data_IF_823020438293
#
_entry.id   IF_823020438293
#
_cell.length_a   1.000
_cell.length_b   1.000
_cell.length_c   1.000
_cell.angle_alpha   90.00
_cell.angle_beta   90.00
_cell.angle_gamma   90.00
#
_symmetry.space_group_name_H-M   'P 1'
#
loop_
_entity.id
_entity.type
_entity.pdbx_description
1 polymer ?
#
# COMPACT_ATOMS: atom_id res chain seq x y z
N UNK A 1 24.15 16.21 -8.38
CA UNK A 1 23.19 14.80 -8.66
C UNK A 1 23.17 14.06 -6.94
N UNK A 2 22.26 13.78 -6.46
CA UNK A 2 22.36 13.06 -5.31
C UNK A 2 23.08 11.90 -5.15
N UNK A 3 24.17 11.83 -4.38
CA UNK A 3 24.59 10.37 -4.20
C UNK A 3 24.18 9.11 -3.58
N UNK A 4 24.65 7.96 -3.89
CA UNK A 4 24.35 7.14 -3.61
C UNK A 4 24.37 6.60 -2.01
N UNK A 5 25.04 7.09 -1.23
CA UNK A 5 25.10 7.10 0.35
C UNK A 5 24.04 7.84 0.53
N UNK A 6 23.88 9.44 0.26
CA UNK A 6 22.45 10.09 0.49
C UNK A 6 21.25 8.87 0.36
N UNK A 7 20.92 8.63 -1.03
CA UNK A 7 20.01 8.10 -1.22
C UNK A 7 19.60 6.65 0.05
N UNK A 8 20.68 5.76 0.27
CA UNK A 8 20.49 4.71 0.80
C UNK A 8 20.12 5.71 2.13
N UNK A 9 20.49 6.47 2.61
CA UNK A 9 20.57 6.40 3.92
C UNK A 9 18.98 7.29 4.15
N UNK A 10 18.19 8.00 3.40
CA UNK A 10 17.11 8.52 3.12
C UNK A 10 15.82 7.68 2.41
N UNK A 11 16.17 6.50 2.32
CA UNK A 11 15.88 5.32 1.45
C UNK A 11 14.93 4.62 2.20
N UNK A 12 15.34 4.46 3.72
CA UNK A 12 14.40 3.53 5.16
C UNK A 12 14.14 2.07 3.97
N UNK A 13 14.56 1.45 2.96
CA UNK A 13 14.42 0.21 2.76
C UNK A 13 15.22 -1.08 3.80
N UNK A 14 14.85 -1.04 4.74
CA UNK A 14 15.43 -1.86 5.57
C UNK A 14 15.68 -3.41 5.33
N UNK A 15 16.70 -3.72 5.15
CA UNK A 15 17.47 -5.35 4.72
C UNK A 15 17.72 -4.66 3.36
N UNK A 16 17.74 -3.68 2.71
CA UNK A 16 18.22 -3.52 1.08
C UNK A 16 19.80 -2.50 1.18
N UNK A 17 20.21 -2.25 0.54
CA UNK A 17 21.15 -1.45 -0.11
C UNK A 17 20.76 -0.72 -1.53
N UNK A 18 21.09 0.83 -1.97
CA UNK A 18 21.20 0.79 -2.91
C UNK A 18 22.34 0.30 -3.98
N UNK A 19 22.25 -0.44 -4.95
CA UNK A 19 23.16 -1.20 -6.15
C UNK A 19 23.64 -0.30 -7.43
N UNK A 20 22.92 0.19 -7.62
CA UNK A 20 23.04 0.85 -8.47
C UNK A 20 21.37 2.09 -8.70
N UNK A 21 22.09 3.26 -9.26
CA UNK A 21 21.08 5.11 -9.86
C UNK A 21 21.26 5.01 -11.02
N UNK A 22 20.01 4.93 -11.91
CA UNK A 22 19.84 5.03 -12.86
C UNK A 22 18.76 6.64 -13.35
N UNK A 23 19.59 7.80 -13.55
CA UNK A 23 18.75 8.96 -13.66
C UNK A 23 18.48 8.78 -14.68
N UNK A 24 17.33 10.01 -15.44
CA UNK A 24 16.53 9.90 -16.55
C UNK A 24 17.49 10.86 -17.93
N UNK A 25 17.52 10.03 -19.15
CA UNK A 25 17.84 11.32 -19.49
C UNK A 25 16.79 11.68 -20.26
N UNK A 26 17.42 13.18 -21.11
CA UNK A 26 16.86 13.92 -21.64
C UNK A 26 15.33 14.43 -20.40
N UNK A 27 14.13 14.77 -21.50
CA UNK A 27 12.81 15.23 -20.73
C UNK A 27 12.50 14.13 -19.89
N UNK A 28 12.81 12.75 -19.55
CA UNK A 28 12.80 12.00 -18.53
C UNK A 28 12.20 12.02 -16.95
N UNK A 29 11.55 12.33 -16.26
CA UNK A 29 11.38 12.14 -14.75
C UNK A 29 11.51 11.02 -14.03
N UNK A 30 11.51 9.85 -14.71
CA UNK A 30 11.96 8.82 -13.79
C UNK A 30 13.40 8.52 -13.39
N UNK A 31 13.78 8.51 -11.85
CA UNK A 31 14.83 8.07 -11.62
C UNK A 31 14.68 6.47 -10.93
N UNK A 32 15.63 5.57 -11.59
CA UNK A 32 15.57 4.06 -11.52
C UNK A 32 16.20 3.79 -10.60
N UNK A 33 15.79 3.18 -8.90
CA UNK A 33 16.95 2.68 -7.93
C UNK A 33 16.98 1.24 -7.89
N UNK A 34 17.80 0.52 -8.33
CA UNK A 34 18.17 -1.14 -8.47
C UNK A 34 18.24 -1.27 -6.90
N UNK A 35 17.68 -2.33 -5.68
CA UNK A 35 18.49 -2.93 -4.86
C UNK A 35 18.58 -3.97 -4.68
N UNK A 36 19.67 -4.02 -3.53
CA UNK A 36 20.09 -5.18 -3.17
C UNK A 36 20.13 -6.18 -2.01
N UNK A 37 19.86 -7.46 -1.75
CA UNK A 37 19.28 -7.28 -0.33
C UNK A 37 20.51 -7.38 0.05
N UNK A 38 20.67 -6.86 2.17
CA UNK A 38 21.84 -6.75 3.24
C UNK A 38 21.16 -7.59 3.99
N UNK A 39 19.90 -8.23 3.95
CA UNK A 39 20.07 -8.55 5.25
C UNK A 39 20.11 -10.53 5.41
N UNK A 40 20.89 -10.99 6.14
CA UNK A 40 20.92 -12.64 6.54
C UNK A 40 19.70 -13.05 7.26
N UNK A 41 19.12 -12.37 7.84
CA UNK A 41 17.74 -13.07 8.35
C UNK A 41 16.84 -12.18 8.11
N UNK A 42 16.55 -13.92 7.07
CA UNK A 42 14.56 -13.42 6.60
C UNK A 42 13.51 -14.12 7.08
N UNK A 43 12.48 -12.91 7.08
CA UNK A 43 11.31 -14.15 8.29
C UNK A 43 9.92 -13.99 7.02
N UNK A 44 9.47 -15.07 7.54
CA UNK A 44 8.06 -15.10 6.99
C UNK A 44 6.79 -14.51 6.77
N UNK A 45 6.72 -14.11 5.71
CA UNK A 45 5.32 -12.82 6.00
C UNK A 45 3.71 -13.42 6.41
N UNK A 46 4.11 -14.76 6.63
CA UNK A 46 2.69 -15.50 6.81
C UNK A 46 2.54 -15.71 8.39
N UNK A 47 3.94 -16.34 8.59
CA UNK A 47 4.08 -16.78 10.22
C UNK A 47 4.73 -16.22 11.12
N UNK A 48 5.37 -15.34 10.75
CA UNK A 48 6.66 -13.66 11.65
C UNK A 48 7.89 -15.18 11.13
N UNK A 49 8.10 -16.42 11.50
CA UNK A 49 9.31 -17.48 11.63
C UNK A 49 10.40 -17.09 11.00
N UNK A 50 11.51 -16.92 11.29
CA UNK A 50 13.04 -16.89 10.78
C UNK A 50 13.10 -18.33 9.67
N UNK A 51 13.36 -17.39 8.33
CA UNK A 51 13.76 -18.39 7.37
C UNK A 51 15.16 -18.28 6.95
N UNK A 52 15.65 -19.66 6.66
CA UNK A 52 17.41 -19.37 6.52
C UNK A 52 17.47 -19.63 4.71
N UNK A 53 16.93 -20.09 3.94
CA UNK A 53 16.21 -20.91 2.46
C UNK A 53 15.56 -19.71 1.70
N UNK A 54 16.11 -19.20 0.41
CA UNK A 54 15.61 -19.10 -0.60
C UNK A 54 14.82 -20.00 -1.26
N UNK A 55 13.85 -19.80 -1.49
CA UNK A 55 13.05 -20.75 -2.83
C UNK A 55 13.15 -20.21 -3.86
N UNK A 56 12.85 -18.66 -4.17
CA UNK A 56 12.89 -18.09 -5.79
C UNK A 56 12.96 -16.43 -5.43
N UNK A 57 14.02 -15.95 -5.99
CA UNK A 57 13.75 -14.28 -5.88
C UNK A 57 13.11 -14.13 -7.71
N UNK A 58 12.27 -12.98 -7.40
CA UNK A 58 11.91 -12.22 -8.52
C UNK A 58 11.70 -10.73 -8.19
N UNK A 59 12.60 -9.99 -9.40
CA UNK A 59 12.60 -8.34 -9.31
C UNK A 59 11.58 -8.34 -9.63
N UNK A 60 10.53 -6.72 -8.81
CA UNK A 60 9.84 -6.35 -8.89
C UNK A 60 9.67 -4.93 -8.96
N UNK A 61 8.98 -4.21 -10.08
CA UNK A 61 9.09 -2.63 -9.39
C UNK A 61 8.26 -1.90 -8.89
N UNK A 62 8.38 -1.23 -8.21
CA UNK A 62 8.09 -0.73 -6.61
C UNK A 62 7.48 1.07 -6.97
N UNK A 63 6.67 1.72 -6.92
CA UNK A 63 7.07 2.99 -6.97
C UNK A 63 7.42 4.24 -5.53
N UNK A 64 7.92 4.63 -5.29
CA UNK A 64 8.01 4.64 -4.02
C UNK A 64 7.88 6.78 -3.96
N UNK A 65 8.12 7.15 -2.98
CA UNK A 65 7.96 8.91 -2.65
C UNK A 65 8.86 9.08 -3.69
N UNK A 66 8.25 10.71 -4.62
CA UNK A 66 8.84 11.40 -5.45
C UNK A 66 10.68 12.31 -4.53
N UNK A 67 11.72 12.13 -5.74
CA UNK A 67 12.91 13.07 -5.03
C UNK A 67 12.52 14.33 -6.01
N UNK A 68 12.59 15.57 -5.35
CA UNK A 68 12.00 16.88 -6.01
C UNK A 68 10.95 16.45 -7.16
N UNK A 69 10.78 17.28 -8.32
CA UNK A 69 10.17 16.39 -9.62
C UNK A 69 10.25 14.87 -10.32
N UNK A 70 11.20 14.13 -9.43
CA UNK A 70 11.46 13.23 -10.24
C UNK A 70 10.63 12.08 -9.49
N UNK A 71 9.75 11.33 -10.43
CA UNK A 71 9.08 10.04 -9.85
C UNK A 71 10.32 8.52 -9.93
N UNK A 72 10.22 8.52 -8.36
CA UNK A 72 11.21 7.22 -7.82
C UNK A 72 10.78 5.42 -8.03
N UNK A 73 11.29 4.86 -9.35
CA UNK A 73 10.83 3.26 -9.23
C UNK A 73 12.16 2.68 -8.95
N UNK A 74 11.83 1.98 -7.84
CA UNK A 74 12.57 0.56 -7.15
C UNK A 74 12.16 -0.55 -8.46
N UNK A 75 13.82 -1.07 -8.19
CA UNK A 75 13.80 -2.57 -8.26
C UNK A 75 13.68 -3.22 -7.58
N UNK A 76 13.43 -3.52 -6.85
CA UNK A 76 13.36 -4.79 -5.57
C UNK A 76 13.29 -6.33 -5.62
N UNK A 77 14.22 -6.58 -5.44
CA UNK A 77 14.45 -8.24 -5.38
C UNK A 77 13.89 -8.94 -4.59
N UNK A 78 12.51 -9.33 -4.80
CA UNK A 78 11.59 -9.84 -3.67
C UNK A 78 11.44 -11.65 -3.66
N UNK A 79 12.21 -11.83 -2.32
CA UNK A 79 12.16 -13.10 -1.74
C UNK A 79 11.46 -13.98 -1.48
N UNK A 80 10.94 -15.43 -2.35
CA UNK A 80 9.94 -16.15 -1.68
C UNK A 80 10.65 -17.37 -0.81
N UNK A 81 10.85 -17.39 0.90
CA UNK A 81 11.43 -18.03 1.70
C UNK A 81 10.91 -19.65 1.53
N UNK A 82 11.70 -20.73 1.85
CA UNK A 82 11.14 -21.50 2.10
C UNK A 82 11.00 -21.62 3.66
N UNK A 83 9.58 -21.69 3.84
CA UNK A 83 8.92 -21.75 5.70
C UNK A 83 8.58 -23.19 6.14
N UNK A 84 9.84 -23.51 6.80
CA UNK A 84 9.46 -24.92 7.75
C UNK A 84 7.87 -24.97 8.43
N UNK A 85 7.61 -23.66 9.27
CA UNK A 85 6.52 -23.73 10.04
C UNK A 85 5.04 -23.16 8.81
N UNK A 86 5.49 -22.87 7.82
CA UNK A 86 4.24 -23.44 7.12
C UNK A 86 4.00 -24.33 6.28
N UNK A 87 5.27 -24.84 5.91
CA UNK A 87 5.44 -26.54 5.06
C UNK A 87 5.49 -25.94 3.61
N UNK A 88 6.20 -24.73 3.51
CA UNK A 88 6.58 -24.23 1.89
C UNK A 88 6.83 -22.87 1.51
N UNK A 89 6.65 -22.20 0.52
CA UNK A 89 7.04 -21.13 -0.39
C UNK A 89 6.08 -20.20 0.44
N UNK A 90 6.85 -18.91 1.54
CA UNK A 90 6.22 -18.12 1.63
C UNK A 90 7.20 -16.27 1.11
N UNK A 91 6.43 -15.65 0.75
CA UNK A 91 6.94 -14.14 0.47
C UNK A 91 7.87 -13.73 2.16
N UNK A 92 9.01 -13.25 1.75
CA UNK A 92 10.02 -12.60 2.47
C UNK A 92 9.01 -10.77 3.26
N UNK A 93 8.85 -11.00 4.55
CA UNK A 93 8.37 -9.59 5.26
C UNK A 93 9.49 -8.66 4.95
N UNK A 94 8.95 -7.59 4.54
CA UNK A 94 9.55 -6.36 5.07
C UNK A 94 8.62 -4.92 5.39
N UNK A 95 9.51 -4.65 6.13
CA UNK A 95 8.65 -3.59 6.97
C UNK A 95 8.24 -1.99 6.51
N UNK A 96 8.42 -1.98 4.45
CA UNK A 96 8.35 -1.05 4.03
C UNK A 96 7.82 -1.47 2.93
N UNK A 97 7.36 -2.76 2.56
CA UNK A 97 6.76 -2.76 1.33
C UNK A 97 5.99 -4.54 1.86
N UNK A 98 4.29 -3.94 2.15
CA UNK A 98 3.78 -4.91 1.87
C UNK A 98 3.30 -5.93 0.92
N UNK A 99 2.37 -7.09 1.00
CA UNK A 99 2.37 -8.54 0.20
C UNK A 99 1.55 -7.68 -1.38
N UNK A 100 2.43 -7.99 -1.69
CA UNK A 100 1.92 -7.49 -3.48
C UNK A 100 1.56 -6.07 -3.54
N UNK A 101 1.87 -5.56 -3.22
CA UNK A 101 1.79 -3.76 -2.95
C UNK A 101 2.78 -3.39 -4.13
N UNK A 102 2.69 -2.35 -4.73
CA UNK A 102 3.12 -1.84 -5.87
C UNK A 102 3.93 -0.55 -5.87
N UNK A 103 3.74 -0.17 -4.59
CA UNK A 103 3.96 1.12 -3.70
C UNK A 103 4.61 1.15 -3.08
N UNK A 104 5.78 1.59 -1.85
CA UNK A 104 6.02 1.49 -0.70
C UNK A 104 5.10 2.08 0.25
N UNK A 105 5.26 1.35 1.57
CA UNK A 105 4.31 2.40 2.63
C UNK A 105 4.14 3.34 2.99
N UNK A 106 5.83 3.48 2.70
CA UNK A 106 5.93 5.48 3.08
C UNK A 106 4.91 6.06 1.91
N UNK A 107 4.85 6.06 0.20
CA UNK A 107 4.16 6.62 -0.39
C UNK A 107 2.60 5.98 -0.05
N UNK A 108 2.01 5.07 0.50
CA UNK A 108 0.84 4.84 0.85
C UNK A 108 0.43 5.57 1.80
N UNK A 109 1.04 5.43 2.71
CA UNK A 109 0.83 6.70 3.58
C UNK A 109 0.42 7.74 3.05
N UNK A 110 1.43 8.97 2.33
CA UNK A 110 1.21 9.92 1.78
C UNK A 110 -0.01 9.98 0.94
N UNK A 111 -0.30 9.06 0.52
CA UNK A 111 -1.38 8.85 -0.78
C UNK A 111 -2.53 9.20 0.44
N UNK A 112 -2.60 8.53 1.18
CA UNK A 112 -3.46 8.25 2.60
C UNK A 112 -4.10 9.72 3.57
N UNK A 113 -3.10 10.21 3.69
CA UNK A 113 -2.90 11.75 3.81
C UNK A 113 -3.63 12.81 2.79
N UNK A 114 -3.13 12.74 1.72
CA UNK A 114 -3.86 13.56 0.64
C UNK A 114 -5.45 13.26 0.58
N UNK A 115 -5.62 11.86 0.84
CA UNK A 115 -7.02 11.06 0.65
C UNK A 115 -7.68 11.64 2.15
N UNK A 116 -7.61 12.25 2.72
CA UNK A 116 -8.43 13.08 4.09
C UNK A 116 -9.01 13.95 3.50
N UNK A 117 -8.65 14.82 2.50
CA UNK A 117 -8.84 16.34 1.88
C UNK A 117 -9.16 16.38 0.29
N UNK A 118 -9.12 15.20 0.05
CA UNK A 118 -8.91 14.82 -1.90
C UNK A 118 -9.90 13.89 -2.23
N UNK A 119 -9.71 13.48 -3.74
CA UNK A 119 -10.56 12.46 -4.10
C UNK A 119 -9.27 11.51 -4.69
N UNK A 120 -9.53 10.23 -4.89
CA UNK A 120 -8.77 9.00 -5.80
C UNK A 120 -8.33 9.73 -6.95
N UNK A 121 -9.02 10.39 -7.50
CA UNK A 121 -8.66 10.77 -8.75
C UNK A 121 -7.65 11.70 -8.95
N UNK A 122 -8.02 13.10 -8.15
CA UNK A 122 -7.24 13.71 -7.61
C UNK A 122 -5.78 13.18 -7.11
N UNK A 123 -5.86 12.50 -6.17
CA UNK A 123 -4.40 11.74 -5.73
C UNK A 123 -3.88 10.75 -6.52
N UNK A 124 -4.44 10.15 -7.62
CA UNK A 124 -3.78 9.59 -8.38
C UNK A 124 -2.91 10.45 -9.28
N UNK A 125 -3.71 11.69 -9.82
CA UNK A 125 -2.72 12.15 -10.86
C UNK A 125 -1.63 13.00 -10.07
N UNK A 126 -1.77 13.73 -8.70
CA UNK A 126 -0.86 14.26 -8.14
C UNK A 126 0.67 13.55 -7.82
N UNK A 127 0.69 12.29 -7.85
CA UNK A 127 1.49 10.92 -7.26
C UNK A 127 2.05 10.37 -8.59
N UNK A 128 1.18 10.50 -9.87
CA UNK A 128 1.46 9.73 -10.92
C UNK A 128 1.19 8.44 -10.84
N UNK A 129 0.07 7.83 -10.11
CA UNK A 129 -0.26 6.30 -9.87
C UNK A 129 -1.26 6.24 -10.82
N UNK A 130 -1.88 4.77 -11.32
CA UNK A 130 -2.77 4.37 -11.66
C UNK A 130 -4.15 4.74 -10.79
N UNK A 131 -5.06 4.65 -11.11
CA UNK A 131 -6.59 5.25 -10.09
C UNK A 131 -6.81 4.08 -8.96
N UNK A 132 -6.94 2.75 -9.50
CA UNK A 132 -6.87 1.30 -9.14
C UNK A 132 -5.77 1.14 -7.89
N UNK A 133 -4.68 1.89 -8.04
CA UNK A 133 -3.85 1.42 -6.99
C UNK A 133 -4.14 2.57 -5.80
N UNK A 134 -4.13 3.91 -6.03
CA UNK A 134 -5.04 4.59 -5.00
C UNK A 134 -6.44 4.31 -4.54
N UNK A 135 -7.11 3.75 -5.38
CA UNK A 135 -7.79 3.46 -4.64
C UNK A 135 -8.26 1.70 -3.60
N UNK A 136 -6.83 1.01 -3.82
CA UNK A 136 -6.73 0.35 -3.15
C UNK A 136 -5.94 0.83 -1.80
N UNK A 137 -5.00 1.18 -1.87
CA UNK A 137 -4.41 2.41 -0.58
C UNK A 137 -5.65 3.03 -0.06
N UNK A 138 -6.58 3.75 -0.54
CA UNK A 138 -8.19 4.62 0.23
C UNK A 138 -9.17 3.20 1.18
N UNK A 139 -9.20 2.27 0.22
CA UNK A 139 -9.85 0.71 1.38
C UNK A 139 -9.14 0.32 2.28
N UNK A 140 -7.78 0.40 1.99
CA UNK A 140 -6.81 -0.22 3.03
C UNK A 140 -7.26 1.17 4.22
N UNK A 141 -6.96 2.33 3.96
CA UNK A 141 -6.73 3.18 5.03
C UNK A 141 -8.29 3.24 5.52
N UNK A 142 -9.73 3.13 5.11
CA UNK A 142 -11.04 3.36 5.53
C UNK A 142 -11.06 1.90 6.36
N UNK A 143 -10.58 0.69 6.09
CA UNK A 143 -10.69 -0.79 7.18
C UNK A 143 -9.84 -0.25 8.04
N UNK A 144 -9.06 0.52 8.29
CA UNK A 144 -7.79 0.33 9.11
C UNK A 144 -8.75 1.56 10.11
N UNK A 145 -9.58 2.98 10.11
CA UNK A 145 -9.77 4.37 10.33
C UNK A 145 -11.75 3.19 10.99
N UNK A 146 -12.25 3.03 10.45
CA UNK A 146 -13.36 2.74 10.42
C UNK A 146 -13.87 1.39 11.57
N UNK A 147 -14.23 1.54 12.69
CA UNK A 147 -14.46 0.51 13.97
C UNK A 147 -15.33 0.09 13.39
N UNK A 148 -15.13 -1.35 13.93
CA UNK A 148 -16.76 -2.52 13.86
C UNK A 148 -17.53 -2.08 14.65
N UNK A 149 -18.99 -2.12 14.51
CA UNK A 149 -19.69 -1.77 15.64
C UNK A 149 -19.77 -2.49 16.82
N UNK A 150 -20.07 -2.05 18.02
CA UNK A 150 -20.78 -3.00 19.24
C UNK A 150 -22.06 -3.31 18.99
N UNK A 151 -21.85 -4.79 18.59
CA UNK A 151 -23.40 -4.85 18.19
C UNK A 151 -24.42 -5.49 19.64
N UNK A 152 -23.85 -5.28 20.74
CA UNK A 152 -24.61 -5.72 21.65
C UNK A 152 -25.19 -4.61 22.31
N UNK A 153 -24.79 -3.08 21.78
CA UNK A 153 -25.73 -1.82 22.27
C UNK A 153 -26.10 -1.06 21.05
N UNK A 154 -26.80 -2.01 20.21
CA UNK A 154 -27.50 -1.52 19.28
C UNK A 154 -29.14 -2.13 19.54
N UNK A 155 -29.69 -1.12 19.72
CA UNK A 155 -31.10 -0.75 20.57
C UNK A 155 -31.98 -0.51 19.19
N UNK A 156 -31.53 0.27 17.96
CA UNK A 156 -32.46 1.22 17.24
C UNK A 156 -31.90 1.06 15.80
N UNK A 157 -32.89 0.83 14.65
CA UNK A 157 -32.39 0.71 13.44
C UNK A 157 -33.06 1.60 12.61
N UNK A 158 -32.35 2.76 12.08
CA UNK A 158 -32.94 3.77 11.04
C UNK A 158 -32.06 2.91 9.87
N UNK A 159 -33.06 2.99 8.60
CA UNK A 159 -32.80 2.33 7.37
C UNK A 159 -33.57 4.22 6.20
N UNK A 160 -32.95 3.67 5.32
CA UNK A 160 -32.85 5.17 4.58
C UNK A 160 -32.34 4.46 2.93
N UNK A 161 -32.97 5.24 2.31
CA UNK A 161 -32.61 5.07 0.91
C UNK A 161 -32.16 5.70 0.06
N UNK A 162 -31.27 5.88 -0.74
CA UNK A 162 -30.86 7.29 -1.35
C UNK A 162 -30.14 7.00 -2.82
N UNK A 163 -30.41 7.77 -3.91
CA UNK A 163 -30.05 7.33 -5.27
C UNK A 163 -28.43 7.67 -5.61
N UNK A 164 -28.14 6.42 -5.93
CA UNK A 164 -26.33 6.27 -6.51
C UNK A 164 -26.34 7.83 -7.36
N UNK A 165 -27.07 7.51 -8.28
CA UNK A 165 -26.60 8.09 -9.72
C UNK A 165 -28.58 8.40 -10.16
N UNK A 166 -28.75 9.22 -11.21
CA UNK A 166 -29.76 9.44 -11.99
C UNK A 166 -30.27 8.23 -12.69
N UNK A 167 -31.39 7.57 -12.95
CA UNK A 167 -32.08 6.67 -13.03
C UNK A 167 -32.33 4.98 -12.21
N UNK A 168 -32.77 5.53 -11.49
CA UNK A 168 -33.23 4.36 -10.35
C UNK A 168 -32.42 2.98 -9.87
N UNK A 169 -31.42 4.06 -9.69
CA UNK A 169 -29.68 2.86 -9.22
C UNK A 169 -30.20 3.81 -7.63
N UNK A 170 -30.43 2.77 -6.38
CA UNK A 170 -30.23 3.65 -5.16
C UNK A 170 -29.29 2.54 -4.31
N UNK A 171 -28.81 3.09 -3.28
CA UNK A 171 -28.33 1.90 -2.07
C UNK A 171 -29.48 2.37 -0.74
N UNK A 172 -29.27 1.64 0.02
CA UNK A 172 -29.89 1.53 1.37
C UNK A 172 -29.02 1.30 2.25
N UNK A 173 -29.11 2.12 3.16
CA UNK A 173 -27.60 2.06 4.15
C UNK A 173 -28.95 1.95 5.27
N UNK A 174 -27.97 1.17 6.44
CA UNK A 174 -28.45 1.07 7.71
C UNK A 174 -27.51 1.84 8.54
N UNK A 175 -28.63 2.35 9.61
CA UNK A 175 -27.69 2.89 10.77
C UNK A 175 -27.82 2.48 12.17
N UNK A 176 -27.21 2.95 13.01
CA UNK A 176 -27.51 3.20 14.81
C UNK A 176 -27.69 4.95 14.83
N UNK A 177 -28.97 5.65 14.76
CA UNK A 177 -29.47 6.52 14.74
C UNK A 177 -28.67 7.19 16.19
N UNK A 178 -27.96 6.18 17.34
CA UNK A 178 -27.83 7.07 18.29
C UNK A 178 -26.29 7.30 18.61
N UNK A 179 -25.58 6.60 18.24
CA UNK A 179 -24.32 6.04 17.50
C UNK A 179 -23.72 6.94 16.45
N UNK A 180 -24.81 7.40 15.54
CA UNK A 180 -24.42 7.95 14.65
C UNK A 180 -23.58 7.04 13.29
N UNK A 181 -23.49 6.23 13.42
CA UNK A 181 -22.50 4.22 12.67
C UNK A 181 -23.47 3.95 11.71
N UNK A 182 -22.78 3.72 10.53
CA UNK A 182 -23.12 2.59 9.77
C UNK A 182 -22.47 1.50 9.72
N UNK A 183 -24.17 0.80 10.02
CA UNK A 183 -24.24 -0.59 10.33
C UNK A 183 -23.96 -1.13 8.89
N UNK A 184 -24.37 -0.97 7.49
CA UNK A 184 -24.75 -1.69 6.87
C UNK A 184 -25.41 -0.67 5.44
N UNK A 185 -24.47 -0.77 4.53
CA UNK A 185 -24.31 -0.23 3.30
C UNK A 185 -24.45 -1.48 1.85
N UNK A 186 -25.27 -1.36 1.26
CA UNK A 186 -26.17 -2.09 -0.02
C UNK A 186 -26.54 -1.46 -1.42
N UNK A 187 -26.77 -2.15 -2.38
CA UNK A 187 -27.43 -1.80 -3.68
C UNK A 187 -28.90 -2.10 -2.95
N UNK A 188 -29.86 -1.01 -3.35
CA UNK A 188 -31.38 -1.79 -3.56
C UNK A 188 -32.03 -2.33 -4.76
#
# INVERSE_FOLDING_TARGET
MLDRKLLESLGGWDGYRVDRVVWPEGDGRTVSLYLKPTAKAMHCEQCGARCRQVHETTVRRVRDLPLFEYRVVLHVPRRRLWCERCGGPRLERLGWLGRYQRVTDRLAQACSQLLQSSNVQAVARFFDLGWHTVKTVDKARLRASIPEPDWSRIEYLAMDEFALHKGHRYATVVVDPTSRQVLWLGLG
#
